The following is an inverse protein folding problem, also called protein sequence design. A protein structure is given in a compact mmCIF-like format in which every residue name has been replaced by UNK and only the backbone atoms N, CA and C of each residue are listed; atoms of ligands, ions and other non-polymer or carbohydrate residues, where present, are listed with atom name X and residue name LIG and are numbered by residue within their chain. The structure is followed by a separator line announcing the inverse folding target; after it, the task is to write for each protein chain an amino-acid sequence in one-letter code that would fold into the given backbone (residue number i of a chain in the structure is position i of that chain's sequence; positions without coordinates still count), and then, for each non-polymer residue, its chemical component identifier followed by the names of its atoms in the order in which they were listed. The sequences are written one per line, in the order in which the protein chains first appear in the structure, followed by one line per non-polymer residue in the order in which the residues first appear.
data_IF_882137490640
#
_entry.id   IF_882137490640
#
_cell.length_a   1.000
_cell.length_b   1.000
_cell.length_c   1.000
_cell.angle_alpha   90.00
_cell.angle_beta   90.00
_cell.angle_gamma   90.00
#
_symmetry.space_group_name_H-M   'P 1'
#
loop_
_entity.id
_entity.type
_entity.pdbx_description
1 polymer ?
#
# COMPACT_ATOMS: atom_id res chain seq x y z
N UNK A 1 14.25 -39.16 63.52
CA UNK A 1 14.18 -38.92 64.74
C UNK A 1 15.74 -38.63 65.80
N UNK A 2 15.80 -38.50 66.93
CA UNK A 2 16.90 -37.41 67.19
C UNK A 2 16.46 -36.18 67.24
N UNK A 3 16.84 -35.10 68.47
CA UNK A 3 16.50 -34.95 69.25
C UNK A 3 17.05 -33.08 69.70
N UNK A 4 16.19 -32.58 70.88
CA UNK A 4 16.17 -31.60 71.11
C UNK A 4 18.20 -31.12 71.83
N UNK A 5 18.49 -30.18 72.41
CA UNK A 5 18.33 -29.57 73.61
C UNK A 5 18.70 -27.90 73.12
N UNK A 6 17.96 -26.42 73.77
CA UNK A 6 17.43 -26.37 75.25
C UNK A 6 18.74 -25.73 75.57
N UNK A 7 18.85 -24.57 76.47
CA UNK A 7 19.53 -23.76 77.10
C UNK A 7 18.42 -22.39 77.47
N UNK A 8 18.13 -22.53 78.78
CA UNK A 8 18.02 -21.83 80.49
C UNK A 8 18.25 -20.69 80.22
N UNK A 9 17.81 -19.66 80.72
CA UNK A 9 17.27 -18.76 82.34
C UNK A 9 18.64 -18.44 82.93
N UNK A 10 18.24 -17.34 83.85
CA UNK A 10 17.28 -17.30 84.51
C UNK A 10 16.77 -15.58 84.49
N UNK A 11 15.43 -15.02 85.25
CA UNK A 11 14.85 -14.57 86.45
C UNK A 11 15.80 -13.41 86.52
N UNK A 12 14.68 -12.32 87.59
CA UNK A 12 14.79 -11.44 88.69
C UNK A 12 13.79 -9.72 88.37
N UNK A 13 12.83 -9.67 89.36
CA UNK A 13 12.19 -9.75 90.48
C UNK A 13 10.94 -8.24 90.39
N UNK A 14 9.80 -8.48 90.97
CA UNK A 14 9.88 -7.44 92.02
C UNK A 14 9.28 -5.87 91.57
N UNK A 15 8.36 -5.58 91.58
CA UNK A 15 8.03 -4.50 92.63
C UNK A 15 6.86 -4.31 92.68
N UNK A 16 5.44 -3.97 93.80
CA UNK A 16 4.27 -3.29 92.84
C UNK A 16 4.15 -2.29 93.92
N UNK A 17 3.31 -1.22 93.54
CA UNK A 17 3.35 0.19 93.58
C UNK A 17 2.04 0.47 93.27
N UNK A 18 0.85 0.47 93.43
CA UNK A 18 -1.03 0.82 93.63
C UNK A 18 -0.09 2.19 94.43
N UNK A 19 -0.67 3.53 92.98
CA UNK A 19 -1.04 4.67 93.40
C UNK A 19 -1.97 5.24 92.37
N UNK A 20 -3.51 5.67 92.52
CA UNK A 20 -4.55 6.11 92.05
C UNK A 20 -3.91 7.82 91.77
N UNK A 21 -4.17 7.84 91.04
CA UNK A 21 -4.65 9.41 89.88
C UNK A 21 -5.58 9.38 89.08
N UNK A 22 -6.46 10.27 89.31
CA UNK A 22 -7.81 11.09 89.03
C UNK A 22 -7.80 11.15 87.21
N UNK A 23 -8.78 10.73 86.38
CA UNK A 23 -9.22 10.77 85.49
C UNK A 23 -9.54 12.42 85.38
N UNK A 24 -7.87 12.48 83.75
CA UNK A 24 -8.79 13.56 83.13
C UNK A 24 -8.60 13.39 81.55
N UNK A 25 -10.06 13.43 81.30
CA UNK A 25 -9.90 13.07 80.05
C UNK A 25 -9.45 13.96 78.77
N UNK A 26 -8.55 13.64 78.24
CA UNK A 26 -8.12 14.46 76.89
C UNK A 26 -8.74 13.91 75.74
N UNK A 27 -9.43 14.83 75.34
CA UNK A 27 -10.04 14.48 73.87
C UNK A 27 -8.96 13.86 72.64
N UNK A 28 -9.78 12.84 71.91
CA UNK A 28 -8.23 12.20 71.00
C UNK A 28 -8.35 13.03 70.14
N UNK A 29 -7.36 13.24 69.60
CA UNK A 29 -6.60 13.80 68.73
C UNK A 29 -6.78 12.88 67.32
N UNK A 30 -7.34 13.83 66.37
CA UNK A 30 -7.42 12.94 65.36
C UNK A 30 -6.60 12.01 64.59
N UNK A 31 -6.54 10.86 63.68
CA UNK A 31 -5.61 10.23 63.28
C UNK A 31 -4.70 10.86 62.25
N UNK A 32 -3.57 11.33 62.00
CA UNK A 32 -2.67 11.94 60.96
C UNK A 32 -3.18 11.01 59.82
N UNK A 33 -3.88 10.80 58.71
CA UNK A 33 -4.44 10.33 57.64
C UNK A 33 -3.01 10.91 56.95
N UNK A 34 -2.27 9.79 56.43
CA UNK A 34 -1.11 9.51 55.82
C UNK A 34 -1.87 9.37 54.27
N UNK A 35 -2.11 10.62 53.61
CA UNK A 35 -2.50 10.29 52.75
C UNK A 35 -1.38 10.02 51.54
N UNK A 36 -1.40 8.97 51.08
CA UNK A 36 -0.67 7.86 50.13
C UNK A 36 -1.10 8.35 48.73
N UNK A 37 -0.55 9.40 47.99
CA UNK A 37 -0.89 9.73 46.94
C UNK A 37 -0.58 8.81 46.14
N UNK A 38 -1.83 8.22 45.86
CA UNK A 38 -1.63 7.00 44.47
C UNK A 38 -2.24 7.95 43.28
N UNK A 39 -1.01 7.78 42.38
CA UNK A 39 -0.78 8.52 41.47
C UNK A 39 -1.50 7.95 40.22
N UNK A 40 -2.23 7.98 39.75
CA UNK A 40 -3.28 6.88 39.05
C UNK A 40 -2.15 6.82 37.43
N UNK A 41 -1.26 5.53 37.12
CA UNK A 41 -0.46 5.28 36.15
C UNK A 41 -1.90 5.06 35.51
N UNK A 42 -1.90 6.10 34.76
CA UNK A 42 -1.92 6.37 32.99
C UNK A 42 -1.67 4.99 32.65
N UNK A 43 -2.33 4.00 32.32
CA UNK A 43 -2.16 2.74 31.28
C UNK A 43 -2.23 3.57 30.13
N UNK A 44 -0.87 3.61 29.42
CA UNK A 44 -0.99 3.76 27.72
C UNK A 44 -1.93 3.02 27.58
N UNK A 45 -3.08 3.56 26.28
CA UNK A 45 -3.60 2.96 25.82
C UNK A 45 -3.26 2.83 24.61
N UNK A 46 -2.52 1.01 23.87
CA UNK A 46 -1.88 0.94 22.73
C UNK A 46 -2.30 2.28 21.61
N UNK A 47 -1.86 2.55 20.94
CA UNK A 47 -2.66 2.96 19.93
C UNK A 47 -2.77 2.38 19.01
N UNK A 48 -3.81 2.33 18.48
CA UNK A 48 -4.50 1.59 17.53
C UNK A 48 -3.49 1.47 16.36
N UNK A 49 -3.12 0.50 15.52
CA UNK A 49 -2.18 0.53 14.50
C UNK A 49 -3.01 1.01 13.32
N UNK A 50 -2.66 1.82 12.96
CA UNK A 50 -2.95 3.07 11.76
C UNK A 50 -3.62 1.34 10.58
N UNK A 51 -4.43 2.28 10.40
CA UNK A 51 -5.44 0.93 9.12
C UNK A 51 -4.21 0.40 8.04
N UNK A 52 -4.78 -0.35 7.61
CA UNK A 52 -3.36 -0.87 6.04
C UNK A 52 -3.68 -0.32 4.87
N UNK A 53 -2.72 0.33 4.18
CA UNK A 53 -2.94 1.35 3.02
C UNK A 53 -3.36 0.04 2.19
N UNK A 54 -4.86 -0.08 1.59
CA UNK A 54 -5.32 -0.17 0.46
C UNK A 54 -4.70 -0.11 -1.10
N UNK A 55 -3.78 -1.08 -1.49
CA UNK A 55 -3.77 -0.63 -2.75
C UNK A 55 -4.10 -1.38 -4.09
N UNK A 56 -4.98 -1.07 -5.30
CA UNK A 56 -5.59 -2.01 -6.49
C UNK A 56 -4.80 -1.76 -7.36
N UNK A 57 -4.19 -3.12 -7.75
CA UNK A 57 -3.69 -3.09 -8.81
C UNK A 57 -4.66 -3.32 -10.18
N UNK A 58 -5.00 -2.28 -10.89
CA UNK A 58 -6.13 -2.36 -11.60
C UNK A 58 -5.53 -2.31 -13.51
N UNK A 59 -6.06 -3.37 -14.24
CA UNK A 59 -6.04 -3.05 -15.78
C UNK A 59 -6.58 -4.40 -16.14
N UNK A 60 -5.46 -4.95 -17.43
CA UNK A 60 -6.20 -5.87 -18.65
C UNK A 60 -5.38 -7.40 -17.87
N UNK A 61 -5.52 -7.84 -19.18
CA UNK A 61 -4.54 -9.03 -18.62
C UNK A 61 -2.68 -9.25 -18.11
N UNK A 62 -2.55 -7.61 -18.80
CA UNK A 62 -0.96 -8.13 -18.06
C UNK A 62 -0.92 -7.61 -16.57
N UNK A 63 -2.23 -6.98 -15.99
CA UNK A 63 -2.49 -7.00 -14.71
C UNK A 63 -2.77 -8.35 -13.86
N UNK A 64 -3.91 -8.92 -14.59
CA UNK A 64 -4.75 -10.04 -13.88
C UNK A 64 -3.44 -11.09 -13.83
N UNK A 65 -3.30 -11.73 -15.39
CA UNK A 65 -3.19 -12.94 -15.84
C UNK A 65 -2.97 -12.86 -17.17
N UNK A 66 -1.88 -13.63 -17.67
CA UNK A 66 -0.58 -14.27 -16.93
C UNK A 66 0.33 -13.37 -16.53
N UNK A 67 1.33 -13.69 -15.23
CA UNK A 67 2.41 -12.81 -15.09
C UNK A 67 2.40 -13.10 -13.52
N UNK A 68 3.89 -12.84 -12.65
CA UNK A 68 4.52 -12.71 -11.73
C UNK A 68 4.67 -11.27 -11.00
N UNK A 69 4.49 -9.95 -11.94
CA UNK A 69 5.08 -8.89 -11.30
C UNK A 69 4.39 -8.75 -10.16
N UNK A 70 3.28 -8.68 -9.55
CA UNK A 70 2.03 -8.54 -8.15
C UNK A 70 2.99 -9.20 -7.62
N UNK A 71 3.35 -10.12 -7.31
CA UNK A 71 3.97 -11.14 -6.34
C UNK A 71 5.47 -10.56 -6.06
N UNK A 72 6.21 -10.15 -7.10
CA UNK A 72 7.90 -9.70 -7.23
C UNK A 72 7.01 -8.29 -6.41
N UNK A 73 6.38 -7.51 -6.55
CA UNK A 73 6.62 -6.42 -5.97
C UNK A 73 5.90 -6.62 -4.41
N UNK A 74 4.91 -7.44 -4.54
CA UNK A 74 4.43 -7.83 -2.88
C UNK A 74 5.56 -7.81 -2.10
N UNK A 75 5.99 -9.16 -2.82
CA UNK A 75 7.42 -9.64 -1.54
C UNK A 75 8.52 -8.79 -1.64
N UNK A 76 8.66 -7.80 -2.34
CA UNK A 76 9.42 -6.38 -2.47
C UNK A 76 9.27 -5.80 -1.40
N UNK A 77 8.22 -5.28 -1.41
CA UNK A 77 7.65 -4.33 -0.18
C UNK A 77 7.69 -4.57 0.76
N UNK A 78 7.20 -6.36 1.25
CA UNK A 78 7.08 -6.59 2.76
C UNK A 78 8.41 -6.94 3.27
N UNK A 79 9.41 -7.48 1.97
CA UNK A 79 10.82 -7.40 2.66
C UNK A 79 11.75 -5.96 3.12
N UNK A 80 11.03 -4.77 2.28
CA UNK A 80 11.72 -3.49 2.76
C UNK A 80 10.73 -3.17 3.75
N UNK A 81 9.83 -3.75 4.66
CA UNK A 81 9.26 -3.44 5.61
C UNK A 81 7.66 -2.15 5.65
N UNK A 82 7.63 -1.88 4.34
CA UNK A 82 5.99 -1.73 4.27
C UNK A 82 5.05 -3.16 3.96
N UNK A 83 5.02 -3.37 5.38
CA UNK A 83 3.80 -5.03 6.38
C UNK A 83 2.56 -3.94 6.33
N UNK A 84 2.33 -2.90 5.93
CA UNK A 84 1.20 -2.62 6.35
C UNK A 84 0.15 -2.32 5.55
N UNK A 85 0.09 -3.10 4.45
CA UNK A 85 -0.47 -2.63 3.46
C UNK A 85 -1.40 -4.13 3.03
N UNK A 86 -2.29 -3.29 2.19
CA UNK A 86 -3.40 -4.30 1.35
C UNK A 86 -3.78 -4.63 -0.12
N UNK A 87 -3.10 -5.58 -0.86
CA UNK A 87 -3.56 -5.77 -2.47
C UNK A 87 -4.91 -5.99 -1.66
N UNK A 88 -5.63 -5.06 -2.99
CA UNK A 88 -7.49 -5.24 -2.84
C UNK A 88 -7.76 -5.45 -4.39
N UNK A 89 -8.81 -5.65 -4.73
CA UNK A 89 -9.55 -5.87 -5.70
C UNK A 89 -10.82 -6.94 -5.66
N UNK A 90 -11.61 -7.45 -6.59
CA UNK A 90 -12.71 -7.95 -7.01
C UNK A 90 -12.02 -9.66 -7.30
N UNK A 91 -10.62 -9.25 -8.11
CA UNK A 91 -10.38 -10.73 -8.47
C UNK A 91 -9.52 -10.83 -7.24
N UNK A 92 -9.46 -12.72 -6.69
CA UNK A 92 -8.44 -13.07 -6.31
C UNK A 92 -6.67 -13.70 -6.34
N UNK A 93 -5.64 -14.20 -5.88
CA UNK A 93 -4.46 -14.26 -6.67
C UNK A 93 -5.10 -15.19 -7.79
N UNK A 94 -3.99 -14.39 -8.95
CA UNK A 94 -4.28 -14.73 -10.56
C UNK A 94 -2.84 -15.18 -10.83
N UNK A 95 -2.38 -16.37 -10.90
CA UNK A 95 -0.81 -16.50 -11.80
C UNK A 95 0.63 -16.84 -10.50
N UNK A 96 1.22 -17.20 -10.80
CA UNK A 96 2.40 -17.53 -9.55
C UNK A 96 2.36 -18.45 -8.59
N UNK A 97 3.15 -18.96 -8.39
CA UNK A 97 3.27 -20.25 -7.44
C UNK A 97 3.75 -20.04 -6.24
N UNK A 98 3.74 -19.01 -6.01
CA UNK A 98 4.94 -18.25 -4.60
C UNK A 98 3.45 -17.65 -3.69
N UNK A 99 3.48 -17.64 -1.91
CA UNK A 99 3.31 -16.93 -1.44
C UNK A 99 2.82 -15.25 -1.71
N UNK A 100 1.91 -14.47 -1.77
CA UNK A 100 1.65 -13.26 -1.57
C UNK A 100 0.43 -12.69 -1.40
N UNK A 101 -0.26 -11.26 -1.34
CA UNK A 101 -1.49 -11.00 -1.77
C UNK A 101 -1.42 -10.58 -2.88
N UNK A 102 -2.40 -11.91 -3.41
CA UNK A 102 -2.68 -11.77 -4.84
C UNK A 102 -3.91 -11.10 -5.77
N UNK A 103 -4.84 -10.25 -4.35
CA UNK A 103 -5.94 -9.76 -4.81
C UNK A 103 -5.73 -8.26 -5.78
N UNK A 104 -6.66 -8.01 -6.95
CA UNK A 104 -6.43 -7.73 -7.82
C UNK A 104 -7.83 -7.25 -8.94
N UNK A 105 -7.18 -6.17 -9.62
CA UNK A 105 -8.61 -5.39 -10.24
C UNK A 105 -8.11 -5.93 -11.85
N UNK A 106 -7.41 -7.02 -12.42
CA UNK A 106 -6.71 -7.24 -13.67
C UNK A 106 -7.75 -8.44 -14.54
N UNK A 107 -8.37 -7.51 -15.59
CA UNK A 107 -9.48 -8.11 -16.33
C UNK A 107 -9.00 -9.11 -17.80
N UNK A 108 -9.17 -9.93 -18.09
CA UNK A 108 -8.21 -10.57 -19.69
C UNK A 108 -9.34 -9.71 -20.29
N UNK A 109 -8.08 -9.42 -21.36
CA UNK A 109 -9.13 -8.54 -22.68
C UNK A 109 -9.96 -7.54 -22.39
N UNK A 110 -9.90 -6.96 -21.27
CA UNK A 110 -10.70 -6.03 -20.98
C UNK A 110 -10.34 -4.56 -21.86
N UNK A 111 -11.07 -4.05 -22.23
CA UNK A 111 -10.48 -2.24 -23.19
C UNK A 111 -11.14 -1.13 -21.86
N UNK A 112 -9.82 -0.45 -21.57
CA UNK A 112 -10.52 0.69 -20.67
C UNK A 112 -11.72 1.42 -21.10
N UNK A 113 -11.65 1.92 -22.27
CA UNK A 113 -13.29 2.42 -23.10
C UNK A 113 -13.97 1.58 -22.73
N UNK A 114 -14.07 0.36 -22.62
CA UNK A 114 -15.29 -0.37 -22.51
C UNK A 114 -16.51 -0.14 -21.08
N UNK A 115 -14.60 -0.46 -19.87
CA UNK A 115 -14.63 -0.83 -18.13
C UNK A 115 -15.14 0.98 -17.93
N UNK A 116 -14.95 2.03 -18.94
CA UNK A 116 -15.41 3.31 -18.68
C UNK A 116 -16.79 3.40 -18.79
N UNK A 117 -17.14 3.29 -20.20
CA UNK A 117 -18.23 3.48 -20.84
C UNK A 117 -19.29 2.60 -20.00
N UNK A 118 -19.38 1.38 -19.46
CA UNK A 118 -20.19 0.49 -18.81
C UNK A 118 -20.29 0.57 -17.27
N UNK A 119 -19.30 1.40 -16.69
CA UNK A 119 -19.49 2.36 -15.87
C UNK A 119 -19.08 1.00 -14.36
N UNK A 120 -18.19 0.28 -14.99
CA UNK A 120 -17.79 -0.75 -14.23
C UNK A 120 -16.88 -0.76 -12.96
N UNK A 121 -16.02 0.53 -12.98
CA UNK A 121 -15.23 0.70 -11.75
C UNK A 121 -15.64 1.25 -10.63
N UNK A 122 -16.79 2.03 -10.55
CA UNK A 122 -17.48 2.12 -9.01
C UNK A 122 -18.29 1.22 -8.34
N UNK A 123 -18.01 0.08 -8.93
CA UNK A 123 -18.83 -1.14 -8.20
C UNK A 123 -17.37 -2.03 -7.61
N UNK A 124 -16.02 -1.92 -8.16
CA UNK A 124 -14.92 -2.31 -7.92
C UNK A 124 -14.63 -1.48 -6.91
N UNK A 125 -14.85 -0.47 -6.58
CA UNK A 125 -14.12 0.65 -6.14
C UNK A 125 -15.07 0.68 -4.47
N UNK A 126 -16.43 0.60 -4.69
CA UNK A 126 -16.87 0.21 -3.71
C UNK A 126 -17.23 -1.12 -2.57
N UNK A 127 -16.56 -1.98 -3.49
CA UNK A 127 -16.51 -3.41 -2.73
C UNK A 127 -15.11 -3.37 -2.12
N UNK A 128 -13.59 -2.62 -2.63
CA UNK A 128 -12.72 -3.20 -2.25
C UNK A 128 -12.29 -0.99 -1.62
N UNK A 129 -12.56 -0.03 -1.83
CA UNK A 129 -12.29 1.00 -1.27
C UNK A 129 -10.47 1.42 -1.10
N UNK A 130 -9.94 1.31 -2.27
CA UNK A 130 -8.23 1.36 -2.49
C UNK A 130 -7.83 2.97 -1.89
N UNK A 131 -6.64 3.05 -1.22
CA UNK A 131 -6.30 4.68 -1.40
C UNK A 131 -5.02 4.73 -2.77
N UNK A 132 -4.52 3.80 -3.10
CA UNK A 132 -3.95 3.88 -4.28
C UNK A 132 -4.60 2.67 -5.11
N UNK A 133 -3.83 3.38 -6.50
CA UNK A 133 -4.45 2.72 -7.86
C UNK A 133 -3.29 2.51 -8.43
N UNK A 134 -2.76 1.38 -8.70
CA UNK A 134 -1.63 1.28 -9.47
C UNK A 134 -2.19 0.82 -11.17
N UNK A 135 -2.56 1.40 -12.23
CA UNK A 135 -3.70 1.30 -13.20
C UNK A 135 -2.46 1.46 -14.66
N UNK A 136 -2.50 -0.47 -14.99
CA UNK A 136 -1.66 -0.42 -16.46
C UNK A 136 -2.69 -0.77 -17.05
N UNK A 137 -3.05 -0.22 -18.45
CA UNK A 137 -4.30 -0.28 -18.92
C UNK A 137 -4.77 0.14 -20.19
N UNK A 138 -5.23 -0.69 -21.13
CA UNK A 138 -5.07 0.08 -22.43
C UNK A 138 -4.62 -0.38 -23.62
N UNK A 139 -3.91 -1.79 -23.05
CA UNK A 139 -3.13 -2.54 -24.42
C UNK A 139 -4.10 -3.12 -25.11
N UNK A 140 -5.54 -3.44 -24.54
CA UNK A 140 -6.47 -4.00 -25.35
C UNK A 140 -7.35 -3.07 -26.60
N UNK A 141 -7.33 -2.06 -26.08
CA UNK A 141 -8.15 -0.81 -27.06
C UNK A 141 -6.66 -0.22 -28.08
N UNK A 142 -5.46 0.19 -27.55
CA UNK A 142 -4.56 0.01 -28.87
C UNK A 142 -4.41 -1.27 -29.67
N UNK A 143 -4.56 -2.41 -29.63
CA UNK A 143 -5.02 -3.44 -30.43
C UNK A 143 -5.73 -3.49 -30.97
N UNK A 144 -6.61 -2.73 -30.53
CA UNK A 144 -8.80 -2.89 -31.19
C UNK A 144 -8.37 -1.67 -32.22
N UNK A 145 -7.23 -0.68 -32.25
CA UNK A 145 -7.12 0.33 -33.15
C UNK A 145 -8.22 1.65 -32.75
N UNK A 146 -8.01 1.76 -30.95
CA UNK A 146 -9.12 3.03 -30.41
C UNK A 146 -7.55 4.32 -30.06
N UNK A 147 -7.97 4.95 -30.56
CA UNK A 147 -7.95 6.44 -31.01
C UNK A 147 -6.55 6.77 -29.50
N UNK A 148 -6.00 7.03 -29.37
CA UNK A 148 -4.93 7.54 -27.71
C UNK A 148 -6.00 8.66 -27.21
N UNK A 149 -6.63 9.79 -27.95
CA UNK A 149 -7.85 10.87 -27.33
C UNK A 149 -8.86 10.21 -26.76
N UNK A 150 -9.67 8.73 -27.52
CA UNK A 150 -10.32 8.11 -26.82
C UNK A 150 -10.03 6.99 -25.64
N UNK A 151 -8.96 6.92 -25.55
CA UNK A 151 -8.12 6.11 -24.22
C UNK A 151 -8.24 7.10 -23.24
N UNK A 152 -7.49 8.21 -23.40
CA UNK A 152 -7.04 9.26 -22.26
C UNK A 152 -8.68 9.78 -21.86
N UNK A 153 -9.03 9.99 -22.84
CA UNK A 153 -11.21 10.27 -22.23
C UNK A 153 -11.51 9.20 -21.07
N UNK A 154 -11.42 8.30 -21.71
CA UNK A 154 -11.94 6.82 -20.58
C UNK A 154 -10.79 6.83 -19.28
N UNK A 155 -9.61 7.07 -19.74
CA UNK A 155 -8.47 7.28 -18.20
C UNK A 155 -9.06 8.58 -17.41
N UNK A 156 -9.73 9.19 -18.09
CA UNK A 156 -10.41 10.37 -17.45
C UNK A 156 -11.68 10.24 -16.62
N UNK A 157 -12.48 9.43 -17.20
CA UNK A 157 -13.48 9.38 -16.57
C UNK A 157 -13.56 8.33 -15.31
N UNK A 158 -12.20 6.98 -15.67
CA UNK A 158 -12.32 6.60 -14.52
C UNK A 158 -11.27 7.21 -13.06
N UNK A 159 -10.31 8.31 -13.68
CA UNK A 159 -9.82 9.11 -12.79
C UNK A 159 -11.22 9.90 -11.44
N UNK A 160 -11.79 10.02 -12.93
CA UNK A 160 -13.18 11.31 -11.93
C UNK A 160 -14.29 9.82 -10.99
N UNK A 161 -14.17 8.71 -11.50
CA UNK A 161 -14.95 8.02 -10.78
C UNK A 161 -14.31 7.54 -9.34
N UNK A 162 -12.83 7.13 -9.41
CA UNK A 162 -12.12 7.15 -8.23
C UNK A 162 -11.53 8.23 -7.63
N UNK A 163 -12.37 9.44 -7.67
CA UNK A 163 -11.93 10.56 -6.61
C UNK A 163 -13.31 10.15 -6.49
N UNK A 164 -14.24 10.05 -6.88
CA UNK A 164 -15.60 10.31 -5.97
C UNK A 164 -15.92 9.21 -5.06
N UNK A 165 -15.29 8.31 -5.10
CA UNK A 165 -15.26 6.92 -4.40
C UNK A 165 -14.05 7.63 -3.00
N UNK A 166 -13.45 8.11 -3.37
CA UNK A 166 -11.76 8.54 -2.37
C UNK A 166 -11.43 10.03 -3.17
N UNK A 167 -11.71 10.96 -2.57
CA UNK A 167 -10.96 12.25 -3.25
C UNK A 167 -9.55 12.37 -3.15
N UNK A 168 -8.86 11.72 -2.15
CA UNK A 168 -7.65 11.72 -2.13
C UNK A 168 -7.05 10.54 -2.65
N UNK A 169 -7.54 9.85 -3.66
CA UNK A 169 -6.98 8.32 -4.09
C UNK A 169 -5.54 8.91 -5.08
N UNK A 170 -4.79 8.23 -4.66
CA UNK A 170 -3.36 8.17 -4.95
C UNK A 170 -3.65 7.41 -6.38
N UNK A 171 -3.16 7.66 -7.79
CA UNK A 171 -3.32 7.25 -9.01
C UNK A 171 -1.71 7.03 -9.79
N UNK A 172 -1.14 5.97 -9.66
CA UNK A 172 -0.05 5.54 -10.52
C UNK A 172 -0.56 4.73 -11.89
N UNK A 173 -0.16 5.74 -12.68
CA UNK A 173 -0.59 4.94 -13.95
C UNK A 173 0.71 5.08 -15.20
N UNK A 174 0.36 3.63 -15.52
CA UNK A 174 1.44 3.78 -16.32
C UNK A 174 1.79 3.99 -17.49
N UNK A 175 2.83 4.41 -18.12
CA UNK A 175 3.26 4.46 -19.71
C UNK A 175 3.17 2.69 -20.00
N UNK A 176 2.46 2.31 -20.79
CA UNK A 176 1.73 0.94 -21.47
C UNK A 176 3.40 -0.10 -21.64
N UNK A 177 4.12 -0.83 -21.22
CA UNK A 177 4.74 -1.83 -21.80
C UNK A 177 4.42 -1.43 -23.76
N UNK A 178 5.79 -1.98 -24.21
CA UNK A 178 5.99 -2.36 -25.50
C UNK A 178 5.05 -3.50 -25.78
N UNK A 179 4.21 -3.54 -27.15
CA UNK A 179 3.71 -4.81 -27.52
C UNK A 179 4.09 -4.79 -29.38
N UNK A 180 4.74 -6.12 -29.53
CA UNK A 180 4.37 -6.15 -31.19
C UNK A 180 4.01 -7.80 -31.49
N UNK A 181 3.17 -8.14 -31.20
CA UNK A 181 2.28 -9.22 -31.47
C UNK A 181 2.24 -9.44 -33.14
N UNK A 182 2.60 -10.94 -33.77
CA UNK A 182 2.53 -11.28 -35.09
C UNK A 182 0.98 -10.97 -36.02
N UNK A 183 0.10 -11.00 -35.22
CA UNK A 183 -1.29 -10.40 -35.68
C UNK A 183 -1.61 -8.88 -35.74
N UNK A 184 -0.39 -8.33 -35.44
CA UNK A 184 -1.12 -6.57 -35.02
C UNK A 184 0.27 -5.80 -35.25
N UNK A 185 0.91 -5.56 -36.73
CA UNK A 185 2.09 -5.25 -37.50
C UNK A 185 2.01 -3.57 -36.67
N UNK A 186 1.21 -2.96 -37.24
CA UNK A 186 0.67 -1.65 -36.24
C UNK A 186 0.43 -0.91 -34.60
N UNK A 187 0.76 -2.15 -34.12
CA UNK A 187 0.20 -2.25 -32.56
C UNK A 187 1.66 -1.56 -31.70
N UNK A 188 2.93 -1.72 -32.10
CA UNK A 188 3.89 -0.85 -31.35
C UNK A 188 3.91 0.62 -31.94
N UNK A 189 3.87 0.88 -33.13
CA UNK A 189 3.71 2.63 -33.26
C UNK A 189 2.12 3.02 -32.73
N UNK A 190 1.33 2.37 -32.52
CA UNK A 190 0.14 2.94 -31.42
C UNK A 190 0.20 2.91 -30.10
N UNK A 191 0.61 2.11 -29.33
CA UNK A 191 1.54 2.25 -28.55
C UNK A 191 2.43 3.21 -28.03
N UNK A 192 3.37 3.76 -28.80
CA UNK A 192 3.84 4.73 -29.06
C UNK A 192 3.41 6.48 -29.41
N UNK A 193 2.20 6.48 -29.80
CA UNK A 193 1.16 7.14 -29.71
C UNK A 193 0.86 7.19 -28.68
N UNK A 194 -0.56 6.35 -28.05
CA UNK A 194 -0.93 6.58 -26.68
C UNK A 194 0.25 6.94 -25.46
N UNK A 195 1.24 6.16 -25.22
CA UNK A 195 2.25 6.66 -24.31
C UNK A 195 3.20 8.09 -24.16
N UNK A 196 2.99 8.80 -25.53
CA UNK A 196 3.63 10.24 -26.08
C UNK A 196 2.55 11.03 -25.06
N UNK A 197 1.12 10.55 -24.82
CA UNK A 197 0.26 11.72 -24.55
C UNK A 197 -0.20 11.73 -23.10
N UNK A 198 -0.18 10.70 -22.62
CA UNK A 198 -0.22 10.15 -21.21
C UNK A 198 0.32 11.08 -20.37
N UNK A 199 2.25 11.85 -20.46
CA UNK A 199 2.62 13.09 -20.05
C UNK A 199 1.38 14.16 -19.84
N UNK A 200 1.14 14.74 -20.52
CA UNK A 200 0.84 15.59 -21.13
C UNK A 200 -1.05 15.96 -20.54
N UNK A 201 -1.98 14.29 -20.63
CA UNK A 201 -3.28 14.01 -19.97
C UNK A 201 -2.54 13.88 -18.35
N UNK A 202 -1.97 13.28 -17.53
CA UNK A 202 -1.47 13.42 -16.42
C UNK A 202 -1.41 14.81 -15.80
N UNK A 203 -0.96 15.41 -16.14
CA UNK A 203 0.04 17.03 -15.80
C UNK A 203 -1.09 17.47 -15.86
N UNK A 204 -2.41 17.65 -16.95
CA UNK A 204 -4.02 18.59 -17.12
C UNK A 204 -4.78 17.76 -15.95
N UNK A 205 -4.54 16.29 -15.57
CA UNK A 205 -5.56 16.29 -14.77
C UNK A 205 -5.36 16.00 -13.46
N UNK A 206 -4.32 15.92 -12.53
CA UNK A 206 -3.17 15.74 -11.19
C UNK A 206 -3.19 16.97 -10.70
N UNK A 207 -3.85 16.34 -9.29
CA UNK A 207 -4.36 17.41 -8.44
C UNK A 207 -3.26 17.25 -6.87
N UNK A 208 -3.04 18.58 -6.13
CA UNK A 208 -2.41 18.19 -4.48
C UNK A 208 -3.04 17.28 -4.04
N UNK A 209 -4.47 16.90 -3.80
CA UNK A 209 -5.31 15.96 -3.01
C UNK A 209 -5.67 14.97 -3.37
N UNK A 210 -5.29 14.61 -5.05
CA UNK A 210 -5.40 13.41 -5.43
C UNK A 210 -4.03 12.84 -6.86
N UNK A 211 -3.00 12.68 -6.43
CA UNK A 211 -1.89 13.24 -7.12
C UNK A 211 -2.03 11.71 -8.54
N UNK A 212 -1.69 12.15 -9.44
CA UNK A 212 -1.43 10.88 -10.45
C UNK A 212 0.31 11.11 -11.10
N UNK A 213 0.45 10.04 -10.89
CA UNK A 213 1.56 9.95 -11.31
C UNK A 213 1.99 8.83 -12.66
N UNK A 214 2.86 9.54 -13.83
CA UNK A 214 3.04 8.78 -14.64
C UNK A 214 4.30 7.53 -13.81
N UNK A 215 4.06 6.08 -14.27
CA UNK A 215 5.20 5.19 -14.05
C UNK A 215 5.35 4.50 -15.79
N UNK A 216 7.14 5.10 -15.91
CA UNK A 216 7.32 4.41 -17.20
C UNK A 216 7.88 3.32 -17.22
N UNK A 217 6.60 2.11 -17.57
CA UNK A 217 6.37 0.98 -18.20
C UNK A 217 7.60 0.50 -19.34
N UNK A 218 7.40 1.52 -20.07
CA UNK A 218 7.85 1.49 -21.40
C UNK A 218 9.26 1.39 -22.28
N UNK A 219 9.96 2.33 -21.38
CA UNK A 219 11.44 2.41 -21.73
C UNK A 219 12.64 1.22 -21.10
N UNK A 220 13.19 0.65 -21.99
CA UNK A 220 14.11 -0.42 -21.34
C UNK A 220 13.24 -1.84 -21.47
N UNK A 221 12.23 -2.02 -22.31
CA UNK A 221 11.09 -3.29 -22.27
C UNK A 221 11.53 -3.94 -23.91
N UNK A 222 11.94 -5.08 -23.96
CA UNK A 222 12.22 -5.59 -24.76
C UNK A 222 10.92 -6.22 -25.10
N UNK A 223 9.67 -6.18 -26.28
CA UNK A 223 8.97 -7.31 -26.87
C UNK A 223 9.58 -8.94 -26.92
N UNK A 224 10.65 -8.65 -27.41
CA UNK A 224 11.17 -10.08 -27.92
C UNK A 224 12.01 -10.55 -26.65
N UNK A 225 11.98 -10.17 -25.99
CA UNK A 225 13.08 -10.15 -24.73
C UNK A 225 12.37 -10.43 -23.30
N UNK A 226 11.34 -9.76 -23.53
CA UNK A 226 10.80 -9.72 -22.14
C UNK A 226 8.77 -10.18 -22.46
N UNK A 227 8.68 -10.54 -23.11
CA UNK A 227 7.52 -11.28 -23.42
C UNK A 227 7.31 -12.61 -23.95
N UNK A 228 6.21 -13.50 -24.57
CA UNK A 228 6.86 -14.89 -24.65
C UNK A 228 5.14 -14.86 -25.92
N UNK A 229 4.51 -14.01 -25.93
CA UNK A 229 4.13 -14.12 -27.24
C UNK A 229 3.96 -12.54 -27.83
N UNK A 230 4.98 -11.67 -27.63
CA UNK A 230 4.84 -9.99 -27.93
C UNK A 230 3.58 -9.25 -27.32
N UNK A 231 3.11 -9.65 -26.11
CA UNK A 231 2.43 -8.79 -25.57
C UNK A 231 2.38 -9.05 -23.96
N UNK A 232 2.34 -9.96 -23.67
CA UNK A 232 2.05 -10.61 -21.81
C UNK A 232 3.63 -10.71 -21.94
N UNK A 233 4.13 -10.32 -20.54
CA UNK A 233 5.27 -10.31 -19.97
C UNK A 233 5.52 -11.60 -19.58
N UNK A 234 6.97 -11.97 -19.73
CA UNK A 234 7.66 -12.97 -19.22
C UNK A 234 8.19 -12.91 -17.78
N UNK A 235 9.00 -14.10 -17.49
CA UNK A 235 9.81 -13.65 -16.16
C UNK A 235 10.54 -12.52 -16.11
N UNK A 236 11.28 -12.54 -16.95
CA UNK A 236 11.98 -10.95 -17.14
C UNK A 236 11.48 -9.35 -17.26
N UNK A 237 9.99 -9.96 -17.99
CA UNK A 237 9.18 -8.70 -18.48
C UNK A 237 8.65 -8.15 -16.81
N UNK A 238 8.39 -9.31 -16.47
CA UNK A 238 7.78 -9.33 -14.97
C UNK A 238 8.39 -8.55 -13.60
N UNK A 239 9.53 -9.42 -13.99
CA UNK A 239 10.68 -8.01 -12.96
C UNK A 239 10.95 -6.58 -13.24
N UNK A 240 11.02 -6.29 -14.64
CA UNK A 240 10.92 -4.83 -14.86
C UNK A 240 9.99 -4.28 -14.58
N UNK A 241 8.31 -4.94 -14.94
CA UNK A 241 7.30 -4.39 -14.60
C UNK A 241 7.40 -3.80 -12.72
N UNK A 242 7.65 -4.71 -12.21
CA UNK A 242 7.97 -4.75 -10.43
C UNK A 242 8.84 -3.60 -10.24
N UNK A 243 9.94 -3.43 -10.92
CA UNK A 243 11.51 -2.48 -10.75
C UNK A 243 10.82 -1.13 -11.04
N UNK A 244 9.67 -1.05 -11.80
CA UNK A 244 8.96 0.43 -11.92
C UNK A 244 8.17 0.87 -11.33
N UNK A 245 7.30 -0.36 -10.72
CA UNK A 245 6.27 0.18 -10.22
C UNK A 245 6.82 0.85 -8.12
N UNK A 246 7.45 -0.10 -8.14
CA UNK A 246 8.17 -0.59 -6.60
C UNK A 246 8.72 1.25 -6.32
N UNK A 247 9.35 1.84 -6.76
CA UNK A 247 10.00 3.09 -6.46
C UNK A 247 9.10 4.91 -5.70
N UNK A 248 7.97 4.37 -7.11
CA UNK A 248 6.40 5.36 -7.15
C UNK A 248 5.66 4.86 -6.41
N UNK A 249 5.30 4.06 -5.76
CA UNK A 249 4.68 3.12 -4.70
C UNK A 249 4.60 3.32 -3.82
N UNK A 250 6.26 3.14 -3.21
CA UNK A 250 6.71 3.42 -2.17
C UNK A 250 6.34 4.71 -1.44
N UNK A 251 6.98 5.74 -2.85
CA UNK A 251 6.64 6.95 -2.67
C UNK A 251 5.20 7.43 -1.99
N UNK A 252 4.58 6.83 -3.08
CA UNK A 252 3.03 7.19 -2.47
C UNK A 252 2.45 7.22 -1.13
N UNK A 253 3.21 5.82 -0.87
CA UNK A 253 2.72 5.12 1.13
C UNK A 253 3.12 5.93 1.76
N UNK A 254 4.46 6.70 1.85
CA UNK A 254 4.86 6.84 2.92
C UNK A 254 4.69 8.64 2.65
N UNK A 255 3.75 9.64 1.97
CA UNK A 255 3.65 10.57 1.57
C UNK A 255 4.87 11.60 1.26
N UNK A 256 5.67 11.22 0.50
CA UNK A 256 6.93 11.93 0.17
C UNK A 256 6.63 12.31 -1.26
N UNK A 257 7.91 13.61 -1.81
CA UNK A 257 7.71 13.68 -2.69
C UNK A 257 8.20 12.73 -3.68
N UNK A 258 7.01 12.98 -4.91
CA UNK A 258 6.92 11.62 -6.30
C UNK A 258 8.62 12.30 -6.71
N UNK A 259 9.67 10.63 -7.47
CA UNK A 259 10.44 11.38 -7.99
C UNK A 259 10.10 11.80 -9.55
N UNK A 260 10.40 12.84 -9.59
CA UNK A 260 9.97 13.34 -11.07
C UNK A 260 11.00 12.69 -11.65
N UNK A 261 10.59 12.13 -13.31
CA UNK A 261 10.96 11.67 -14.00
C UNK A 261 12.60 12.95 -14.87
N UNK A 262 13.90 11.94 -14.43
CA UNK A 262 14.73 12.27 -14.94
C UNK A 262 14.62 12.76 -16.61
N UNK A 263 14.55 13.84 -16.73
CA UNK A 263 14.65 13.62 -18.41
C UNK A 263 15.95 13.44 -19.13
N UNK A 264 16.07 12.07 -19.48
CA UNK A 264 17.03 11.41 -20.16
C UNK A 264 17.87 12.75 -21.71
N UNK A 265 18.19 13.40 -21.35
CA UNK A 265 18.97 14.07 -22.84
C UNK A 265 19.44 13.47 -23.43
N UNK A 266 18.62 13.31 -24.62
CA UNK A 266 19.00 13.14 -25.89
C UNK A 266 20.28 13.26 -26.20
N UNK A 267 21.45 12.19 -26.66
CA UNK A 267 23.01 12.25 -26.64
C UNK A 267 22.41 13.44 -28.32
N UNK A 268 23.45 14.44 -28.25
CA UNK A 268 23.98 15.19 -29.17
C UNK A 268 24.65 14.16 -30.49
N UNK A 269 24.32 14.42 -31.42
CA UNK A 269 24.71 13.68 -32.59
C UNK A 269 26.07 14.90 -32.78
N UNK A 270 27.15 14.09 -32.84
CA UNK A 270 28.38 15.01 -33.58
C UNK A 270 28.38 14.89 -34.75
N UNK A 271 28.84 15.68 -35.50
CA UNK A 271 28.93 15.78 -36.87
C UNK A 271 29.85 14.92 -37.44
#
# INVERSE_FOLDING_TARGET
MLRRPLLTAPVAAFVAVLLAVTTWSALPAPPANSAVSSRPVLAAVPAALAAPVRVMPLGDSITGSPGCWRALLWNRLQSAGYTNIDFVGTLGPQGCGQPYDGDNEGHGGALVTNVANQNQLPGWLSATRPDVVLMHFGTNDVWSNIAPATILAAYGRLVDQMRASNPAMRVLVAKIIPMAPSSCPDCGQRVVALNSAIDGWAAGKTTAQSPIVVVDQWTGFSTAADTYDGVHPNAAGDRKISDRWYPALTAALTGGPTPTPTATTTPTATP
#
